data_IF_643769367359
#
_entry.id   IF_643769367359
#
_cell.length_a   1.000
_cell.length_b   1.000
_cell.length_c   1.000
_cell.angle_alpha   90.00
_cell.angle_beta   90.00
_cell.angle_gamma   90.00
#
_symmetry.space_group_name_H-M   'P 1'
#
loop_
_entity.id
_entity.type
_entity.pdbx_description
1 polymer ?
#
# COMPACT_ATOMS: atom_id res chain seq x y z
N UNK A 1 9.60 64.41 28.59
CA UNK A 1 9.57 62.93 29.03
C UNK A 1 9.82 62.30 28.03
N UNK A 2 10.88 61.01 28.38
CA UNK A 2 11.26 60.13 27.61
C UNK A 2 10.04 58.86 27.67
N UNK A 3 10.45 57.77 26.60
CA UNK A 3 10.12 56.71 26.43
C UNK A 3 11.01 55.83 25.74
N UNK A 4 11.77 54.90 25.82
CA UNK A 4 13.12 54.16 25.21
C UNK A 4 12.11 53.17 24.04
N UNK A 5 13.00 53.03 23.47
CA UNK A 5 12.17 51.79 21.97
C UNK A 5 13.18 50.20 23.10
N UNK A 6 12.56 49.55 22.58
CA UNK A 6 12.70 47.94 22.51
C UNK A 6 12.08 47.23 21.93
N UNK A 7 11.49 47.21 20.37
CA UNK A 7 11.36 46.32 19.63
C UNK A 7 12.52 45.99 19.16
N UNK A 8 12.74 44.30 18.77
CA UNK A 8 14.00 44.07 17.97
C UNK A 8 15.05 42.95 18.85
N UNK A 9 14.60 42.51 19.91
CA UNK A 9 15.40 41.34 20.46
C UNK A 9 14.95 40.06 20.47
N UNK A 10 14.13 39.68 20.04
CA UNK A 10 12.99 38.66 20.09
C UNK A 10 13.47 37.47 18.79
N UNK A 11 12.91 37.87 17.58
CA UNK A 11 12.93 36.71 16.89
C UNK A 11 13.72 36.11 16.07
N UNK A 12 15.44 36.90 16.17
CA UNK A 12 16.30 36.32 15.54
C UNK A 12 17.18 35.49 16.53
N UNK A 13 16.78 35.57 17.67
CA UNK A 13 17.40 34.78 18.60
C UNK A 13 16.39 33.07 18.72
N UNK A 14 15.32 33.60 18.66
CA UNK A 14 14.02 31.95 18.32
C UNK A 14 14.45 31.29 17.18
N UNK A 15 15.35 31.67 15.76
CA UNK A 15 15.45 31.02 14.65
C UNK A 15 17.00 30.64 15.03
N UNK A 16 17.67 31.27 15.97
CA UNK A 16 19.23 30.69 16.14
C UNK A 16 18.82 29.53 17.16
N UNK A 17 18.10 29.44 18.26
CA UNK A 17 17.86 28.56 19.26
C UNK A 17 16.76 27.58 18.57
N UNK A 18 16.34 27.21 17.74
CA UNK A 18 15.85 26.01 17.08
C UNK A 18 16.47 25.31 16.10
N UNK A 19 17.72 26.04 15.27
CA UNK A 19 19.04 25.20 14.70
C UNK A 19 20.14 24.55 15.79
N UNK A 20 20.05 24.66 16.86
CA UNK A 20 20.73 24.05 17.71
C UNK A 20 20.31 22.42 18.13
N UNK A 21 18.81 21.61 17.98
CA UNK A 21 18.90 20.35 18.00
C UNK A 21 19.24 19.75 16.70
N UNK A 22 20.36 19.55 15.98
CA UNK A 22 20.61 18.80 14.73
C UNK A 22 21.53 17.25 16.04
N UNK A 23 20.73 16.65 16.71
CA UNK A 23 20.94 15.50 16.92
C UNK A 23 20.95 14.41 15.75
N UNK A 24 21.98 14.13 15.69
CA UNK A 24 22.34 13.41 14.18
C UNK A 24 21.88 12.05 14.78
N UNK A 25 20.39 11.87 13.81
CA UNK A 25 19.83 10.32 13.63
C UNK A 25 19.85 10.50 12.08
N UNK A 26 21.08 9.75 11.47
CA UNK A 26 20.64 9.55 9.92
C UNK A 26 19.35 8.83 10.11
N UNK A 27 19.19 9.25 8.77
CA UNK A 27 17.46 8.65 8.51
C UNK A 27 18.19 6.60 8.26
N UNK A 28 17.59 6.15 9.21
CA UNK A 28 17.57 4.32 9.18
C UNK A 28 17.36 4.63 7.59
N UNK A 29 17.83 3.75 6.67
CA UNK A 29 17.74 3.76 5.86
C UNK A 29 16.86 2.35 5.44
N UNK A 30 15.44 3.23 4.93
CA UNK A 30 14.32 2.14 4.69
C UNK A 30 15.07 1.22 4.01
N UNK A 31 15.96 0.18 4.28
CA UNK A 31 15.48 -1.14 3.84
C UNK A 31 14.38 -1.60 3.55
N UNK A 32 13.98 -1.25 2.72
CA UNK A 32 13.42 -2.35 2.25
C UNK A 32 13.57 -3.74 2.12
N UNK A 33 13.12 -4.23 3.26
CA UNK A 33 13.57 -5.71 3.15
C UNK A 33 12.06 -6.13 2.71
N UNK A 34 12.20 -6.50 1.47
CA UNK A 34 11.55 -7.61 0.15
C UNK A 34 11.05 -8.73 1.18
N UNK A 35 10.79 -8.65 2.33
CA UNK A 35 10.03 -9.60 3.44
C UNK A 35 8.63 -9.60 3.62
N UNK A 36 8.10 -8.80 3.11
CA UNK A 36 6.51 -8.67 3.27
C UNK A 36 5.92 -9.30 1.53
N UNK A 37 7.13 -9.87 0.81
CA UNK A 37 7.16 -10.26 -0.57
C UNK A 37 5.48 -11.60 -0.48
N UNK A 38 5.25 -12.40 0.61
CA UNK A 38 4.17 -13.15 0.24
C UNK A 38 2.91 -13.30 1.45
N UNK A 39 2.88 -12.23 2.19
CA UNK A 39 2.36 -12.44 3.66
C UNK A 39 0.78 -11.26 2.92
N UNK A 40 -0.19 -11.69 2.09
CA UNK A 40 -1.66 -11.49 1.85
C UNK A 40 -2.01 -10.07 1.51
N UNK A 41 -1.83 -10.77 0.30
CA UNK A 41 -2.62 -9.80 -1.26
C UNK A 41 -3.47 -10.69 -1.86
N UNK A 42 -4.12 -11.97 -1.80
CA UNK A 42 -4.53 -12.90 -2.34
C UNK A 42 -3.74 -13.91 -3.21
N UNK A 43 -3.88 -14.86 -2.27
CA UNK A 43 -2.78 -16.27 -2.95
C UNK A 43 -3.81 -16.58 -3.59
N UNK A 44 -3.91 -17.49 -5.13
CA UNK A 44 -3.98 -18.48 -5.91
C UNK A 44 -4.25 -19.47 -5.41
N UNK A 45 -5.98 -20.50 -5.58
CA UNK A 45 -5.93 -21.60 -5.02
C UNK A 45 -4.86 -22.63 -6.18
N UNK A 46 -4.93 -23.76 -5.28
CA UNK A 46 -3.94 -25.11 -5.96
C UNK A 46 -4.71 -25.61 -7.07
N UNK A 47 -3.68 -26.24 -8.07
CA UNK A 47 -4.92 -26.72 -9.15
C UNK A 47 -5.61 -27.69 -8.47
N UNK A 48 -6.54 -28.12 -8.87
CA UNK A 48 -7.32 -29.38 -8.93
C UNK A 48 -6.84 -30.91 -9.35
N UNK A 49 -7.02 -32.24 -9.10
CA UNK A 49 -6.74 -33.14 -9.93
C UNK A 49 -6.82 -33.20 -11.53
N UNK A 50 -5.93 -32.79 -12.45
CA UNK A 50 -5.31 -32.57 -13.72
C UNK A 50 -5.63 -33.95 -14.93
N UNK A 51 -5.58 -34.75 -14.12
CA UNK A 51 -5.64 -36.52 -14.87
C UNK A 51 -7.03 -36.88 -15.41
N UNK A 52 -6.94 -37.74 -16.03
CA UNK A 52 -8.90 -38.78 -16.64
C UNK A 52 -9.13 -39.18 -15.03
N UNK A 53 -10.45 -38.92 -14.81
CA UNK A 53 -10.46 -39.59 -13.48
C UNK A 53 -11.04 -40.87 -13.77
N UNK A 54 -11.06 -41.41 -12.44
CA UNK A 54 -10.53 -42.95 -13.13
C UNK A 54 -12.59 -43.77 -12.41
N UNK A 55 -13.03 -44.97 -12.87
CA UNK A 55 -14.18 -45.35 -12.61
C UNK A 55 -14.60 -46.22 -11.05
N UNK A 56 -13.57 -45.90 -10.26
CA UNK A 56 -13.93 -46.17 -9.17
C UNK A 56 -14.32 -45.16 -8.13
N UNK A 57 -15.02 -45.66 -7.73
CA UNK A 57 -16.41 -44.75 -6.85
C UNK A 57 -15.60 -43.62 -5.39
N UNK A 58 -14.88 -44.14 -5.11
CA UNK A 58 -14.23 -44.18 -4.07
C UNK A 58 -13.40 -42.80 -4.40
N UNK A 59 -12.61 -43.10 -5.39
CA UNK A 59 -11.76 -42.32 -5.79
C UNK A 59 -12.33 -40.93 -6.77
N UNK A 60 -13.69 -41.21 -7.41
CA UNK A 60 -14.21 -40.59 -8.34
C UNK A 60 -14.76 -39.10 -6.95
N UNK A 61 -15.15 -40.16 -5.75
CA UNK A 61 -15.56 -38.75 -5.00
C UNK A 61 -14.79 -37.94 -4.10
N UNK A 62 -13.40 -38.67 -4.16
CA UNK A 62 -12.26 -37.58 -3.41
C UNK A 62 -12.14 -36.49 -4.70
N UNK A 63 -11.78 -37.22 -5.76
CA UNK A 63 -11.70 -36.25 -6.86
C UNK A 63 -12.91 -34.90 -6.82
N UNK A 64 -14.21 -35.26 -7.02
CA UNK A 64 -15.23 -34.34 -7.16
C UNK A 64 -14.67 -33.65 -5.83
N UNK A 65 -14.49 -33.88 -4.85
CA UNK A 65 -14.56 -32.96 -3.28
C UNK A 65 -13.40 -31.92 -3.89
N UNK A 66 -12.08 -32.24 -4.12
CA UNK A 66 -10.90 -31.69 -4.85
C UNK A 66 -10.98 -30.65 -5.66
N UNK A 67 -12.01 -30.82 -6.37
CA UNK A 67 -12.60 -29.83 -7.42
C UNK A 67 -13.49 -28.93 -6.85
N UNK A 68 -14.49 -29.50 -6.10
CA UNK A 68 -15.39 -28.36 -5.15
C UNK A 68 -14.39 -27.58 -3.97
N UNK A 69 -13.14 -28.32 -3.09
CA UNK A 69 -11.99 -27.09 -3.12
C UNK A 69 -11.73 -26.00 -3.76
N UNK A 70 -11.42 -26.16 -4.75
CA UNK A 70 -10.87 -25.32 -5.77
C UNK A 70 -11.61 -24.42 -6.10
N UNK A 71 -13.05 -24.61 -6.50
CA UNK A 71 -13.94 -23.96 -6.97
C UNK A 71 -14.47 -22.49 -5.83
N UNK A 72 -14.71 -23.44 -4.48
CA UNK A 72 -14.63 -22.40 -3.43
C UNK A 72 -13.48 -21.32 -3.29
N UNK A 73 -11.99 -22.32 -3.12
CA UNK A 73 -11.03 -21.36 -3.03
C UNK A 73 -10.67 -19.95 -4.07
N UNK A 74 -10.76 -20.55 -5.15
CA UNK A 74 -11.28 -19.60 -6.26
C UNK A 74 -12.08 -18.48 -6.45
N UNK A 75 -13.08 -18.74 -5.95
CA UNK A 75 -14.32 -17.82 -5.22
C UNK A 75 -13.49 -16.87 -4.40
N UNK A 76 -12.97 -17.27 -3.39
CA UNK A 76 -12.40 -16.38 -2.39
C UNK A 76 -11.46 -15.69 -2.81
N UNK A 77 -10.47 -16.25 -3.75
CA UNK A 77 -9.18 -15.56 -4.65
C UNK A 77 -10.28 -14.74 -5.37
N UNK A 78 -10.59 -14.16 -6.32
CA UNK A 78 -11.23 -13.10 -6.99
C UNK A 78 -11.94 -12.02 -5.63
N UNK A 79 -12.86 -12.88 -5.01
CA UNK A 79 -13.72 -11.85 -4.46
C UNK A 79 -12.29 -10.96 -3.75
N UNK A 80 -11.33 -11.79 -3.02
CA UNK A 80 -10.24 -10.94 -2.62
C UNK A 80 -9.23 -9.78 -3.74
N UNK A 81 -9.32 -10.23 -4.73
CA UNK A 81 -8.70 -9.48 -5.91
C UNK A 81 -9.47 -8.45 -5.89
N UNK A 82 -10.87 -8.24 -6.42
CA UNK A 82 -11.92 -6.88 -6.50
C UNK A 82 -11.86 -6.58 -5.30
N UNK A 83 -11.35 -6.76 -3.70
CA UNK A 83 -11.27 -5.76 -3.07
C UNK A 83 -10.08 -5.10 -2.82
N UNK A 84 -8.78 -5.43 -3.40
CA UNK A 84 -7.79 -5.58 -3.61
C UNK A 84 -7.75 -4.15 -4.39
N UNK A 85 -8.05 -4.26 -5.65
CA UNK A 85 -8.57 -3.82 -7.48
C UNK A 85 -9.42 -2.03 -6.73
N UNK A 86 -10.16 -2.34 -5.70
CA UNK A 86 -11.07 -1.16 -5.38
C UNK A 86 -10.13 -0.33 -3.95
N UNK A 87 -9.15 -1.24 -3.04
CA UNK A 87 -8.34 -0.31 -2.43
C UNK A 87 -7.51 0.67 -3.23
N UNK A 88 -6.87 -0.52 -4.24
CA UNK A 88 -5.77 0.35 -4.98
C UNK A 88 -6.69 1.46 -5.80
N UNK A 89 -7.61 1.52 -6.29
CA UNK A 89 -8.17 3.08 -7.31
C UNK A 89 -8.50 3.77 -6.07
N UNK A 90 -9.27 3.61 -4.78
CA UNK A 90 -9.25 4.61 -3.92
C UNK A 90 -8.16 5.42 -3.74
N UNK A 91 -7.15 4.41 -3.08
CA UNK A 91 -5.80 4.78 -2.77
C UNK A 91 -5.22 6.20 -3.65
N UNK A 92 -5.37 5.64 -4.80
CA UNK A 92 -4.76 6.65 -5.97
C UNK A 92 -5.44 7.90 -6.20
N UNK A 93 -6.80 7.72 -6.28
CA UNK A 93 -7.62 8.86 -6.26
C UNK A 93 -7.38 9.82 -5.28
N UNK A 94 -7.26 9.75 -3.99
CA UNK A 94 -7.01 10.28 -2.84
C UNK A 94 -5.46 11.00 -2.77
N UNK A 95 -4.85 10.38 -3.17
CA UNK A 95 -3.20 10.86 -3.31
C UNK A 95 -2.94 11.51 -4.76
N UNK A 96 -3.76 11.82 -6.04
CA UNK A 96 -3.98 12.18 -6.99
C UNK A 96 -4.85 13.63 -6.59
N UNK A 97 -6.11 13.32 -5.67
CA UNK A 97 -6.61 14.91 -5.14
C UNK A 97 -5.66 15.36 -4.45
N UNK A 98 -4.88 15.03 -3.77
CA UNK A 98 -4.05 15.51 -2.50
C UNK A 98 -2.57 15.89 -3.33
N UNK A 99 -2.36 15.49 -4.27
CA UNK A 99 -1.38 16.13 -5.48
C UNK A 99 -1.89 17.21 -6.22
N UNK A 100 -2.71 17.47 -6.60
CA UNK A 100 -3.29 18.49 -7.54
C UNK A 100 -3.65 19.57 -6.38
N UNK A 101 -4.39 19.27 -5.02
CA UNK A 101 -4.74 20.47 -4.09
C UNK A 101 -3.49 21.04 -3.34
N UNK A 102 -2.33 20.47 -3.52
CA UNK A 102 -1.03 20.57 -3.18
C UNK A 102 -0.19 21.69 -3.99
N UNK A 103 -0.13 21.11 -5.14
CA UNK A 103 0.64 21.74 -6.41
C UNK A 103 -0.31 22.96 -7.05
N UNK A 104 -1.87 22.15 -7.59
CA UNK A 104 -2.21 23.39 -8.16
C UNK A 104 -1.82 22.73 -9.73
N UNK A 105 -1.90 24.10 -10.61
CA UNK A 105 -0.96 24.34 -11.91
C UNK A 105 0.48 23.56 -12.13
N UNK A 106 1.53 23.45 -11.32
CA UNK A 106 2.81 22.62 -11.10
C UNK A 106 2.23 21.05 -11.30
N UNK A 107 1.11 21.04 -11.08
CA UNK A 107 1.07 19.21 -11.06
C UNK A 107 1.06 19.03 -12.20
N UNK A 108 1.87 18.09 -12.79
CA UNK A 108 2.31 17.50 -14.02
C UNK A 108 2.42 15.76 -14.11
N UNK A 109 0.90 15.52 -14.08
CA UNK A 109 0.42 14.12 -13.89
C UNK A 109 0.79 13.48 -15.48
N UNK A 110 1.36 12.21 -15.27
CA UNK A 110 2.34 11.60 -16.41
C UNK A 110 1.91 10.07 -15.74
N UNK A 111 0.82 9.93 -17.03
CA UNK A 111 -0.21 8.29 -16.89
C UNK A 111 0.53 7.58 -17.72
N UNK A 112 0.64 6.68 -17.44
CA UNK A 112 1.18 5.13 -18.20
C UNK A 112 0.35 4.07 -18.16
N UNK A 113 -0.99 4.01 -18.07
CA UNK A 113 -2.06 3.26 -17.68
C UNK A 113 -3.08 4.06 -18.95
N UNK A 114 -2.62 2.91 -19.42
CA UNK A 114 -3.83 3.36 -21.18
C UNK A 114 -5.02 2.45 -20.85
#
# INVERSE_FOLDING_TARGET
MSRPASEGKTIKQLVLALALLASTSLPAQTRFEGEDLLLGGCLPPEDPYMFDVPDDPELRQMINEDYQTFIRAAEEYINCLEAEQRRAFDKTNAILKRYLQSFGSDAALQSTIN
#
